data_IF_424110390125
#
_entry.id   IF_424110390125
#
_cell.length_a   1.000
_cell.length_b   1.000
_cell.length_c   1.000
_cell.angle_alpha   90.00
_cell.angle_beta   90.00
_cell.angle_gamma   90.00
#
_symmetry.space_group_name_H-M   'P 1'
#
loop_
_entity.id
_entity.type
_entity.pdbx_description
1 polymer ?
#
# COMPACT_ATOMS: atom_id res chain seq x y z
N UNK A 1 22.86 -5.16 -0.79
CA UNK A 1 21.41 -5.92 -0.71
C UNK A 1 21.53 -6.52 0.91
N UNK A 2 20.85 -6.11 2.31
CA UNK A 2 20.53 -6.84 3.45
C UNK A 2 19.83 -7.99 3.59
N UNK A 3 20.04 -8.65 4.29
CA UNK A 3 19.18 -10.11 4.45
C UNK A 3 17.85 -9.69 4.68
N UNK A 4 17.44 -9.17 5.24
CA UNK A 4 16.16 -8.76 5.62
C UNK A 4 15.24 -8.29 4.18
N UNK A 5 16.15 -6.68 3.46
CA UNK A 5 15.22 -6.86 2.24
C UNK A 5 15.23 -8.30 1.25
N UNK A 6 15.79 -9.34 1.58
CA UNK A 6 15.74 -10.52 0.89
C UNK A 6 14.66 -11.20 1.16
N UNK A 7 14.50 -11.44 2.27
CA UNK A 7 13.24 -11.82 2.89
C UNK A 7 12.14 -11.32 2.28
N UNK A 8 12.04 -9.72 2.56
CA UNK A 8 10.65 -9.06 2.30
C UNK A 8 10.36 -9.46 1.05
N UNK A 9 11.27 -9.49 -0.40
CA UNK A 9 10.90 -9.62 -1.74
C UNK A 9 10.75 -10.79 -2.09
N UNK A 10 10.91 -11.47 -1.04
CA UNK A 10 9.83 -13.19 -1.25
C UNK A 10 8.82 -13.66 -0.53
N UNK A 11 8.22 -12.12 -0.15
CA UNK A 11 6.55 -12.84 0.60
C UNK A 11 5.90 -12.91 -0.52
N UNK A 12 4.73 -13.48 -0.73
CA UNK A 12 3.62 -12.90 -1.35
C UNK A 12 2.61 -11.65 -1.30
N UNK A 13 2.77 -11.48 0.03
CA UNK A 13 2.02 -10.26 0.93
C UNK A 13 2.50 -9.10 0.12
N UNK A 14 1.82 -8.85 -0.56
CA UNK A 14 2.22 -7.09 -0.93
C UNK A 14 2.67 -6.40 0.13
N UNK A 15 4.05 -5.68 0.57
CA UNK A 15 5.09 -4.95 0.50
C UNK A 15 5.12 -3.47 0.61
N UNK A 16 5.01 -2.56 1.50
CA UNK A 16 4.59 -1.06 1.00
C UNK A 16 5.64 -0.34 2.36
N UNK A 17 6.99 0.40 1.96
CA UNK A 17 7.31 1.10 2.72
C UNK A 17 8.23 2.43 2.25
N UNK A 18 7.35 3.52 3.10
CA UNK A 18 7.21 4.62 2.85
C UNK A 18 8.04 5.37 3.88
N UNK A 19 8.61 6.81 3.25
CA UNK A 19 9.70 7.77 4.18
C UNK A 19 9.20 8.81 4.10
N UNK A 20 9.52 10.08 5.18
CA UNK A 20 9.05 10.89 5.52
C UNK A 20 8.90 11.98 3.61
N UNK A 21 7.43 12.61 3.99
CA UNK A 21 6.95 13.87 2.97
C UNK A 21 6.24 12.07 1.97
N UNK A 22 6.27 11.37 2.17
CA UNK A 22 5.27 10.53 1.09
C UNK A 22 6.10 9.55 0.40
N UNK A 23 7.08 9.70 0.19
CA UNK A 23 8.16 9.06 -0.95
C UNK A 23 8.13 7.71 -0.69
N UNK A 24 7.50 6.62 -1.58
CA UNK A 24 8.29 5.29 -1.70
C UNK A 24 9.51 4.76 -1.65
N UNK A 25 10.04 4.08 -0.02
CA UNK A 25 11.49 4.18 -0.59
C UNK A 25 11.57 2.99 0.01
N UNK A 26 10.59 1.85 -0.45
CA UNK A 26 10.75 -0.04 -0.30
C UNK A 26 8.96 -0.10 -0.70
N UNK A 27 9.16 -1.23 -1.98
CA UNK A 27 8.14 -1.80 -2.85
C UNK A 27 8.65 -3.29 -3.27
N UNK A 28 8.06 -4.17 -2.39
CA UNK A 28 7.90 -5.72 -2.78
C UNK A 28 7.59 -5.89 -3.95
N UNK A 29 8.30 -7.33 -4.68
CA UNK A 29 7.63 -7.81 -6.14
C UNK A 29 6.19 -8.03 -5.76
N UNK A 30 5.60 -8.22 -5.01
CA UNK A 30 4.00 -8.80 -4.68
C UNK A 30 3.27 -7.27 -5.01
N UNK A 31 3.62 -6.25 -4.52
CA UNK A 31 3.20 -4.85 -4.36
C UNK A 31 3.09 -4.36 -5.77
N UNK A 32 4.08 -4.48 -6.47
CA UNK A 32 4.25 -4.55 -7.93
C UNK A 32 3.23 -5.02 -8.60
N UNK A 33 3.49 -6.32 -8.42
CA UNK A 33 2.79 -6.96 -9.00
C UNK A 33 0.94 -6.95 -9.14
N UNK A 34 0.50 -6.74 -8.10
CA UNK A 34 -0.49 -6.07 -7.39
C UNK A 34 -1.40 -5.16 -8.03
N UNK A 35 -0.48 -4.06 -8.51
CA UNK A 35 -0.90 -3.01 -9.04
C UNK A 35 -0.42 -2.78 -10.65
N UNK A 36 -0.01 -3.99 -11.02
CA UNK A 36 0.85 -3.94 -12.38
C UNK A 36 1.89 -3.35 -12.84
N UNK A 37 2.98 -3.01 -12.21
CA UNK A 37 4.21 -1.76 -12.17
C UNK A 37 4.68 -3.03 -12.31
N UNK A 38 5.32 -2.77 -13.58
CA UNK A 38 6.64 -3.22 -14.17
C UNK A 38 8.25 -3.21 -13.86
N UNK A 39 8.32 -1.93 -13.24
CA UNK A 39 9.25 -1.33 -12.60
C UNK A 39 8.89 -0.52 -11.25
N UNK A 40 9.94 -0.74 -10.45
CA UNK A 40 10.31 -0.40 -9.29
C UNK A 40 9.53 1.30 -8.91
N UNK A 41 8.49 1.27 -8.02
CA UNK A 41 8.07 2.39 -7.68
C UNK A 41 8.71 3.08 -6.87
N UNK A 42 9.77 3.28 -6.16
CA UNK A 42 10.64 3.84 -5.45
C UNK A 42 11.18 5.02 -5.95
N UNK A 43 11.22 6.19 -5.02
CA UNK A 43 11.21 7.36 -5.62
C UNK A 43 10.21 8.21 -5.61
N UNK A 44 9.23 7.60 -6.23
CA UNK A 44 7.43 7.91 -6.51
C UNK A 44 6.74 8.12 -5.09
N UNK A 45 6.49 9.58 -5.07
CA UNK A 45 4.90 9.87 -4.44
C UNK A 45 3.55 8.66 -3.87
N UNK A 46 3.87 8.34 -2.88
CA UNK A 46 2.24 7.16 -2.78
C UNK A 46 1.06 7.87 -3.12
N UNK A 47 0.78 8.98 -2.50
CA UNK A 47 -0.48 9.81 -3.44
C UNK A 47 -0.74 9.22 -5.00
N UNK A 48 0.64 9.35 -5.72
CA UNK A 48 0.15 8.94 -6.94
C UNK A 48 -0.45 7.55 -7.42
N UNK A 49 -0.21 6.93 -6.60
CA UNK A 49 -0.68 5.10 -6.85
C UNK A 49 -2.35 4.79 -6.29
N UNK A 50 -2.88 6.07 -5.37
CA UNK A 50 -4.17 5.74 -5.61
C UNK A 50 -5.12 6.17 -6.51
N UNK A 51 -6.39 5.60 -6.63
CA UNK A 51 -7.14 5.75 -7.58
C UNK A 51 -7.82 6.94 -7.32
N UNK A 52 -8.32 7.32 -5.61
CA UNK A 52 -8.70 8.61 -5.53
C UNK A 52 -7.48 9.95 -5.13
N UNK A 53 -7.42 10.64 -5.86
CA UNK A 53 -6.53 11.59 -5.53
C UNK A 53 -6.83 12.25 -4.03
N UNK A 54 -8.01 12.49 -3.61
CA UNK A 54 -8.35 13.09 -2.33
C UNK A 54 -8.45 12.42 -1.02
N UNK A 55 -8.63 10.73 -1.02
CA UNK A 55 -8.64 10.10 -0.44
C UNK A 55 -6.90 10.12 0.66
N UNK A 56 -6.25 11.14 0.56
CA UNK A 56 -4.96 11.12 1.46
C UNK A 56 -4.55 12.68 1.05
N UNK A 57 -4.72 13.39 1.92
CA UNK A 57 -3.66 14.54 1.82
C UNK A 57 -1.96 14.68 1.33
N UNK A 58 -1.62 14.95 0.56
CA UNK A 58 -0.22 15.16 -0.43
C UNK A 58 0.50 15.17 1.01
N UNK A 59 1.70 14.88 0.91
CA UNK A 59 2.80 15.30 2.36
C UNK A 59 2.60 14.64 3.91
N UNK A 60 1.27 13.77 3.97
CA UNK A 60 1.26 12.98 5.09
C UNK A 60 1.91 11.49 5.14
N UNK A 61 2.49 11.36 6.09
CA UNK A 61 2.93 10.00 5.92
C UNK A 61 2.67 9.18 6.88
N UNK A 62 1.31 10.23 7.25
CA UNK A 62 0.50 9.92 8.35
C UNK A 62 -0.46 8.67 7.77
N UNK A 63 -0.70 9.41 6.45
CA UNK A 63 -1.74 8.53 5.47
C UNK A 63 -1.84 7.51 5.41
N UNK A 64 -1.18 6.57 5.64
CA UNK A 64 -0.97 5.05 5.44
C UNK A 64 -1.04 4.53 6.84
N UNK A 65 -0.58 5.38 7.94
CA UNK A 65 -0.91 4.86 9.64
C UNK A 65 -2.25 5.41 10.07
N UNK A 66 -2.65 6.13 9.52
CA UNK A 66 -3.87 6.66 9.61
C UNK A 66 -4.89 6.05 9.54
N UNK A 67 -4.88 5.52 8.14
CA UNK A 67 -5.57 4.48 7.62
C UNK A 67 -5.47 2.60 7.76
N UNK A 68 -4.67 2.50 8.66
CA UNK A 68 -4.46 1.25 9.21
C UNK A 68 -5.54 0.57 9.43
N UNK A 69 -6.34 -0.43 9.13
CA UNK A 69 -7.55 -0.91 9.74
C UNK A 69 -8.31 -0.39 8.27
N UNK A 70 -8.17 0.52 7.57
CA UNK A 70 -9.33 1.02 6.43
C UNK A 70 -8.96 0.26 5.12
N UNK A 71 -10.17 0.23 4.39
CA UNK A 71 -9.55 0.03 2.96
C UNK A 71 -8.91 1.26 2.07
N UNK A 72 -7.96 0.93 1.49
CA UNK A 72 -7.54 2.00 0.11
C UNK A 72 -7.71 1.18 -1.44
N UNK A 73 -8.21 2.05 -2.00
CA UNK A 73 -8.25 2.10 -3.37
C UNK A 73 -6.82 2.72 -4.44
N UNK A 74 -6.26 1.93 -4.63
CA UNK A 74 -4.87 2.00 -5.81
C UNK A 74 -5.63 1.65 -7.01
N UNK A 75 -4.58 2.60 -7.85
CA UNK A 75 -5.07 2.54 -9.34
C UNK A 75 -3.92 1.33 -10.36
N UNK A 76 -4.61 0.41 -10.74
CA UNK A 76 -4.13 -0.69 -11.86
C UNK A 76 -3.36 -0.04 -12.99
N UNK A 77 -2.23 -0.56 -13.26
CA UNK A 77 -1.62 0.12 -14.69
C UNK A 77 -2.61 0.02 -15.51
N UNK A 78 -3.28 -0.92 -15.99
CA UNK A 78 -4.72 -1.35 -16.41
C UNK A 78 -6.01 -0.75 -16.62
N UNK A 79 -5.99 0.10 -15.46
CA UNK A 79 -7.30 1.23 -15.10
C UNK A 79 -8.21 1.34 -14.51
N UNK A 80 -8.27 -0.55 -14.09
CA UNK A 80 -8.85 -0.55 -13.13
C UNK A 80 -8.63 -0.53 -11.34
N UNK A 81 -9.36 -0.72 -10.59
CA UNK A 81 -9.16 -0.32 -8.76
C UNK A 81 -8.96 -1.45 -8.52
N UNK A 82 -7.74 -1.33 -7.42
CA UNK A 82 -7.33 -2.63 -6.75
C UNK A 82 -7.81 -2.37 -5.20
N UNK A 83 -8.62 -2.59 -4.26
CA UNK A 83 -9.38 -2.39 -2.94
C UNK A 83 -8.09 -3.33 -1.78
N UNK A 84 -7.51 -2.73 -0.70
CA UNK A 84 -6.62 -3.39 -0.03
C UNK A 84 -6.95 -2.95 1.37
N UNK A 85 -7.06 -3.80 2.59
CA UNK A 85 -6.75 -3.32 3.52
C UNK A 85 -5.53 -3.29 4.08
N UNK A 86 -4.86 -2.13 5.15
CA UNK A 86 -4.10 -1.91 5.46
C UNK A 86 -3.88 -2.19 6.64
N UNK A 87 -3.24 -3.24 6.69
CA UNK A 87 -2.60 -4.12 7.93
C UNK A 87 -1.87 -2.70 9.01
N UNK A 88 -1.90 -3.10 10.35
CA UNK A 88 -1.84 -2.08 11.57
C UNK A 88 0.00 -1.81 10.90
N UNK A 89 0.37 -0.45 10.96
CA UNK A 89 1.57 0.13 10.52
C UNK A 89 2.82 0.08 11.44
N UNK A 90 3.22 -0.99 11.39
CA UNK A 90 4.72 -1.21 12.26
C UNK A 90 5.60 -0.11 11.86
N UNK A 91 5.55 1.88 12.80
CA UNK A 91 6.57 2.28 12.91
C UNK A 91 7.41 1.81 13.12
N UNK A 92 8.82 2.56 12.06
CA UNK A 92 10.38 1.76 12.08
C UNK A 92 11.02 3.42 11.94
N UNK A 93 11.56 4.01 12.79
CA UNK A 93 12.15 5.07 12.90
C UNK A 93 13.60 4.67 12.83
N UNK A 94 14.41 3.88 11.78
CA UNK A 94 15.67 3.34 11.87
C UNK A 94 15.78 3.17 10.16
N UNK A 95 16.51 4.28 10.26
CA UNK A 95 16.44 3.98 8.40
C UNK A 95 15.69 5.62 7.22
N UNK A 96 15.74 5.33 6.01
CA UNK A 96 14.85 6.18 5.48
C UNK A 96 13.21 5.66 5.64
N UNK A 97 12.90 4.70 6.00
CA UNK A 97 11.39 4.06 6.06
C UNK A 97 10.63 4.54 7.12
N UNK A 98 9.91 5.81 7.43
CA UNK A 98 8.95 6.16 8.19
C UNK A 98 8.07 4.95 9.03
N UNK A 99 7.28 4.62 7.80
CA UNK A 99 5.73 3.18 8.20
C UNK A 99 6.28 2.20 6.96
N UNK A 100 6.18 1.33 7.70
CA UNK A 100 5.92 -0.19 7.29
C UNK A 100 4.86 -0.84 6.89
N UNK A 101 3.91 -1.08 5.60
CA UNK A 101 2.52 -1.87 5.85
C UNK A 101 2.34 -2.87 5.31
N UNK A 102 2.00 -3.96 5.29
CA UNK A 102 1.19 -4.93 4.33
C UNK A 102 -0.02 -4.90 3.96
N UNK A 103 -0.24 -5.05 2.68
CA UNK A 103 -1.70 -5.09 2.30
C UNK A 103 -2.62 -5.96 1.87
N UNK A 104 -3.39 -6.18 2.31
CA UNK A 104 -3.99 -7.62 1.95
C UNK A 104 -5.27 -7.23 1.14
N UNK A 105 -5.18 -7.84 -0.13
CA UNK A 105 -6.13 -7.88 -1.35
C UNK A 105 -7.25 -8.25 -0.72
N UNK A 106 -8.37 -7.44 -0.79
CA UNK A 106 -9.76 -7.74 -0.54
C UNK A 106 -10.63 -7.27 -2.09
N UNK A 107 -10.63 -6.88 -3.00
CA UNK A 107 -10.90 -7.02 -4.35
C UNK A 107 -12.18 -8.28 -4.49
N UNK A 108 -11.53 -8.99 -4.10
CA UNK A 108 -12.27 -10.64 -3.86
C UNK A 108 -13.07 -10.54 -2.94
N UNK A 109 -13.44 -9.59 -2.26
CA UNK A 109 -13.73 -10.37 -0.54
C UNK A 109 -14.99 -9.53 -0.20
N UNK A 110 -15.07 -8.24 -1.11
CA UNK A 110 -16.33 -7.66 -1.05
C UNK A 110 -17.49 -7.99 -1.54
N UNK A 111 -17.44 -8.99 -1.86
CA UNK A 111 -18.78 -9.49 -2.64
C UNK A 111 -19.87 -9.60 -1.38
N UNK A 112 -19.57 -9.80 -0.20
CA UNK A 112 -20.44 -10.46 0.85
C UNK A 112 -20.88 -9.07 1.99
N UNK A 113 -20.61 -8.19 1.98
CA UNK A 113 -20.92 -7.27 3.18
C UNK A 113 -21.86 -6.31 2.32
N UNK A 114 -21.94 -5.85 1.21
CA UNK A 114 -23.06 -5.16 0.76
C UNK A 114 -24.60 -5.57 0.94
N UNK A 115 -24.70 -7.13 1.73
CA UNK A 115 -25.90 -8.06 1.77
C UNK A 115 -27.02 -7.55 3.07
N UNK A 116 -26.04 -7.13 3.69
CA UNK A 116 -26.80 -6.68 5.56
C UNK A 116 -26.89 -5.53 5.94
N UNK A 117 -26.92 -4.15 5.11
CA UNK A 117 -27.39 -2.67 5.41
C UNK A 117 -28.79 -2.39 5.05
N UNK A 118 -29.31 -3.02 5.21
CA UNK A 118 -31.08 -2.63 4.85
C UNK A 118 -31.85 -3.71 5.50
N UNK A 119 -31.69 -4.00 7.47
CA UNK A 119 -33.26 -4.49 7.80
C UNK A 119 -33.81 -3.36 8.52
#
# INVERSE_FOLDING_TARGET
MTPARAVLDQLQTPVLGVGTGGQIVYANPAFAAMIGLRSNPVGRLVSTLFAVPDACPPGSTSALADVAGRSLSWRHVDGYEVRTVVSPALPHHRGDVEVLVTLDDVTASDWTHDARSKN
#
